data_IF_532559711359
#
_entry.id   IF_532559711359
#
_cell.length_a   1.000
_cell.length_b   1.000
_cell.length_c   1.000
_cell.angle_alpha   90.00
_cell.angle_beta   90.00
_cell.angle_gamma   90.00
#
_symmetry.space_group_name_H-M   'P 1'
#
loop_
_entity.id
_entity.type
_entity.pdbx_description
1 polymer ?
#
# COMPACT_ATOMS: atom_id res chain seq x y z
N UNK A 1 -13.25 -49.76 -4.42
CA UNK A 1 -13.02 -48.19 -4.08
C UNK A 1 -13.32 -48.13 -5.39
N UNK A 2 -14.32 -46.96 -5.47
CA UNK A 2 -14.94 -46.38 -6.50
C UNK A 2 -12.95 -45.65 -7.39
N UNK A 3 -12.27 -46.22 -8.50
CA UNK A 3 -11.81 -45.73 -8.72
C UNK A 3 -12.57 -45.15 -10.15
N UNK A 4 -11.80 -43.94 -10.47
CA UNK A 4 -12.23 -42.58 -11.66
C UNK A 4 -12.72 -41.42 -11.27
N UNK A 5 -12.35 -40.55 -10.29
CA UNK A 5 -12.14 -39.11 -9.96
C UNK A 5 -10.38 -38.99 -10.66
N UNK A 6 -10.56 -38.57 -12.19
CA UNK A 6 -9.39 -37.68 -12.75
C UNK A 6 -8.79 -36.72 -11.26
N UNK A 7 -7.75 -37.27 -11.40
CA UNK A 7 -6.91 -35.82 -10.78
C UNK A 7 -7.08 -34.59 -11.16
N UNK A 8 -7.67 -33.59 -10.68
CA UNK A 8 -7.93 -31.89 -11.39
C UNK A 8 -6.85 -31.29 -10.50
N UNK A 9 -5.83 -30.82 -11.40
CA UNK A 9 -4.82 -30.16 -11.00
C UNK A 9 -5.09 -28.68 -9.93
N UNK A 10 -4.75 -28.15 -8.95
CA UNK A 10 -5.82 -27.34 -8.29
C UNK A 10 -5.32 -26.58 -8.67
N UNK A 11 -5.42 -25.27 -8.84
CA UNK A 11 -4.78 -23.69 -9.14
C UNK A 11 -4.35 -23.07 -7.90
N UNK A 12 -2.70 -23.05 -7.74
CA UNK A 12 -2.18 -22.69 -6.90
C UNK A 12 -2.65 -21.18 -6.48
N UNK A 13 -3.29 -20.78 -5.58
CA UNK A 13 -3.17 -19.67 -5.11
C UNK A 13 -1.98 -18.78 -5.11
N UNK A 14 -2.03 -17.66 -5.34
CA UNK A 14 -1.06 -16.44 -5.27
C UNK A 14 -0.82 -16.63 -3.95
N UNK A 15 0.65 -16.32 -3.67
CA UNK A 15 1.26 -16.08 -2.44
C UNK A 15 1.93 -14.53 -2.48
N UNK A 16 0.95 -13.74 -2.54
CA UNK A 16 1.47 -12.19 -2.43
C UNK A 16 2.98 -11.90 -1.29
N UNK A 17 3.25 -11.23 -1.60
CA UNK A 17 4.19 -10.69 0.18
C UNK A 17 3.23 -9.77 0.86
N UNK A 18 3.16 -9.80 2.19
CA UNK A 18 2.73 -9.25 3.24
C UNK A 18 1.87 -7.54 3.13
N UNK A 19 2.96 -7.16 1.70
CA UNK A 19 2.77 -5.82 1.56
C UNK A 19 2.03 -5.64 0.52
N UNK A 20 1.52 -6.42 -0.54
CA UNK A 20 1.29 -7.11 -1.93
C UNK A 20 0.12 -6.82 -1.76
N UNK A 21 -0.97 -6.19 -2.59
CA UNK A 21 -2.42 -6.37 -2.32
C UNK A 21 -2.56 -7.39 -3.06
N UNK A 22 -3.40 -8.48 -2.65
CA UNK A 22 -3.85 -9.69 -2.35
C UNK A 22 -4.59 -9.19 -4.16
N UNK A 23 -4.48 -9.61 -5.37
CA UNK A 23 -5.53 -9.70 -6.51
C UNK A 23 -6.81 -9.89 -5.90
N UNK A 24 -7.83 -9.32 -6.99
CA UNK A 24 -9.33 -9.36 -6.49
C UNK A 24 -9.57 -11.03 -7.12
N UNK A 25 -10.20 -11.82 -6.12
CA UNK A 25 -10.23 -13.15 -6.72
C UNK A 25 -11.87 -13.36 -7.82
N UNK A 26 -11.70 -13.92 -8.39
CA UNK A 26 -13.53 -14.21 -9.45
C UNK A 26 -14.32 -14.35 -8.39
N UNK A 27 -14.73 -14.85 -7.53
CA UNK A 27 -15.79 -14.72 -6.34
C UNK A 27 -16.06 -13.69 -5.77
N UNK A 28 -15.01 -12.76 -5.55
CA UNK A 28 -15.14 -11.97 -4.77
C UNK A 28 -15.70 -10.45 -6.09
N UNK A 29 -15.09 -10.59 -7.40
CA UNK A 29 -15.59 -9.88 -8.75
C UNK A 29 -17.41 -10.22 -8.80
N UNK A 30 -17.58 -11.70 -8.87
CA UNK A 30 -19.03 -12.13 -8.42
C UNK A 30 -20.02 -11.40 -7.44
N UNK A 31 -19.05 -10.81 -6.00
CA UNK A 31 -19.92 -10.60 -4.69
C UNK A 31 -19.28 -9.70 -4.39
N UNK A 32 -18.77 -8.31 -4.97
CA UNK A 32 -18.13 -7.47 -4.72
C UNK A 32 -18.55 -6.68 -3.36
N UNK A 33 -18.80 -6.97 -2.58
CA UNK A 33 -19.82 -6.35 -1.04
C UNK A 33 -18.44 -5.47 -0.63
N UNK A 34 -17.10 -6.19 -0.23
CA UNK A 34 -16.33 -5.89 0.26
C UNK A 34 -15.00 -5.55 -0.63
N UNK A 35 -15.37 -5.28 -2.31
CA UNK A 35 -14.07 -4.80 -2.90
C UNK A 35 -13.92 -3.59 -3.37
N UNK A 36 -12.89 -2.63 -2.55
CA UNK A 36 -12.99 -1.03 -3.19
C UNK A 36 -12.67 -1.01 -4.91
N UNK A 37 -13.40 -0.23 -5.63
CA UNK A 37 -13.24 0.11 -6.96
C UNK A 37 -12.05 0.59 -7.47
N UNK A 38 -11.49 0.31 -8.48
CA UNK A 38 -10.07 1.00 -8.98
C UNK A 38 -9.60 1.98 -8.07
N UNK A 39 -10.87 3.00 -8.51
CA UNK A 39 -10.79 4.70 -8.35
C UNK A 39 -10.25 5.11 -7.27
N UNK A 40 -11.17 4.22 -6.09
CA UNK A 40 -11.19 4.71 -4.56
C UNK A 40 -10.10 4.12 -3.93
N UNK A 41 -9.15 3.22 -4.57
CA UNK A 41 -8.19 1.86 -4.00
C UNK A 41 -6.83 3.01 -3.30
N UNK A 42 -6.96 2.76 -2.18
CA UNK A 42 -5.53 3.39 -1.20
C UNK A 42 -3.84 3.13 -2.25
N UNK A 43 -3.50 4.10 -2.58
CA UNK A 43 -2.04 3.77 -3.05
C UNK A 43 -1.14 4.45 -2.01
N UNK A 44 -0.01 3.46 -1.97
CA UNK A 44 1.26 3.67 -0.99
C UNK A 44 2.41 4.89 -1.97
N UNK A 45 2.62 5.66 -1.71
CA UNK A 45 2.99 6.57 -1.87
C UNK A 45 5.06 6.66 -2.08
N UNK A 46 5.21 6.24 -0.30
CA UNK A 46 6.12 5.95 0.23
C UNK A 46 6.03 4.71 1.15
N UNK A 47 7.01 4.17 1.49
CA UNK A 47 7.39 3.08 1.67
C UNK A 47 8.70 2.68 2.69
N UNK A 48 8.85 2.57 3.67
CA UNK A 48 9.84 2.10 4.08
C UNK A 48 10.59 0.72 3.54
N UNK A 49 11.65 0.73 3.52
CA UNK A 49 13.02 -0.15 2.69
C UNK A 49 13.11 -1.66 3.76
N UNK A 50 13.25 -2.32 3.25
CA UNK A 50 13.66 -3.82 4.21
C UNK A 50 14.40 -3.53 5.59
N UNK A 51 14.64 -4.38 6.24
CA UNK A 51 15.20 -3.98 7.61
C UNK A 51 16.71 -4.26 7.41
N UNK A 52 17.20 -4.37 6.22
CA UNK A 52 18.88 -4.25 5.91
C UNK A 52 18.95 -2.94 5.43
N UNK A 53 18.04 -2.04 4.85
CA UNK A 53 18.65 -0.76 4.30
C UNK A 53 17.85 0.21 4.93
N UNK A 54 17.04 0.25 6.37
CA UNK A 54 16.21 0.54 7.03
C UNK A 54 17.28 1.93 7.68
N UNK A 55 18.00 1.16 7.67
CA UNK A 55 19.54 2.54 8.78
C UNK A 55 20.32 3.04 7.93
N UNK A 56 20.87 3.52 8.04
CA UNK A 56 22.59 4.92 7.49
C UNK A 56 22.71 4.97 8.63
N UNK A 57 22.14 4.83 9.61
CA UNK A 57 22.80 5.68 11.31
C UNK A 57 23.08 5.05 12.24
N UNK A 58 22.09 3.43 12.01
CA UNK A 58 22.71 2.43 13.57
C UNK A 58 21.23 3.00 14.52
N UNK A 59 20.55 3.76 14.69
CA UNK A 59 19.72 4.02 15.60
C UNK A 59 18.14 3.27 15.80
N UNK A 60 17.71 2.22 15.10
CA UNK A 60 16.47 2.08 14.51
C UNK A 60 16.38 0.99 15.72
N UNK A 61 16.06 0.50 16.69
CA UNK A 61 15.62 -0.55 17.09
C UNK A 61 14.25 -1.02 16.70
N UNK A 62 14.42 -3.04 16.26
CA UNK A 62 13.33 -3.54 16.28
C UNK A 62 12.96 -2.91 14.63
N UNK A 63 13.56 -2.38 13.85
CA UNK A 63 13.18 -2.19 12.45
C UNK A 63 12.31 -3.23 11.57
N UNK A 64 12.63 -4.36 12.21
CA UNK A 64 11.71 -5.45 11.59
C UNK A 64 10.37 -5.08 11.57
N UNK A 65 9.96 -4.36 12.47
CA UNK A 65 8.12 -3.80 12.80
C UNK A 65 7.66 -2.94 11.99
N UNK A 66 8.95 -2.38 10.93
CA UNK A 66 8.42 -1.07 10.24
C UNK A 66 9.17 -1.16 8.60
N UNK A 67 9.73 -2.07 8.68
CA UNK A 67 9.82 -3.24 7.63
C UNK A 67 9.32 -2.83 6.16
N UNK A 68 8.97 -2.41 4.88
CA UNK A 68 8.49 -2.41 4.16
C UNK A 68 7.09 -2.22 4.61
N UNK A 69 6.64 -1.64 5.29
CA UNK A 69 5.42 -1.07 5.57
C UNK A 69 5.11 0.67 4.83
N UNK A 70 3.88 0.69 4.35
CA UNK A 70 4.03 2.26 4.30
C UNK A 70 4.05 3.04 4.88
N UNK A 71 5.08 4.26 4.52
CA UNK A 71 5.66 5.38 5.28
C UNK A 71 4.20 6.81 4.95
N UNK A 72 3.59 6.68 3.30
CA UNK A 72 2.61 7.71 3.55
C UNK A 72 1.83 7.08 2.40
N UNK A 73 0.79 7.33 2.64
CA UNK A 73 -0.49 6.42 1.92
C UNK A 73 -1.26 7.47 1.60
N UNK A 74 -2.12 7.48 0.09
CA UNK A 74 -2.90 8.75 -0.55
C UNK A 74 -4.37 7.74 -1.02
N UNK A 75 -5.57 7.92 -0.13
CA UNK A 75 -6.73 7.68 0.00
C UNK A 75 -7.73 8.39 -0.87
N UNK A 76 -8.18 7.77 -1.87
CA UNK A 76 -9.11 8.50 -2.36
C UNK A 76 -10.61 8.62 -2.09
N UNK A 77 -11.56 9.81 -1.44
CA UNK A 77 -12.13 10.06 -0.43
C UNK A 77 -13.17 11.23 -1.45
N UNK A 78 -14.40 10.86 -2.41
CA UNK A 78 -15.36 11.32 -3.04
C UNK A 78 -14.48 12.27 -3.55
N UNK A 79 -14.24 13.50 -3.68
CA UNK A 79 -13.97 14.86 -4.97
C UNK A 79 -12.34 14.76 -4.15
N UNK A 80 -11.95 14.07 -3.10
CA UNK A 80 -10.79 15.18 -2.22
C UNK A 80 -10.40 13.75 -2.37
N UNK A 81 -9.17 13.86 -1.54
CA UNK A 81 -7.85 12.89 -0.91
C UNK A 81 -7.52 13.32 0.74
N UNK A 82 -7.51 11.98 1.08
CA UNK A 82 -6.96 11.58 2.82
C UNK A 82 -5.25 11.44 2.30
N UNK A 83 -4.53 11.94 2.97
CA UNK A 83 -3.03 11.46 3.00
C UNK A 83 -2.68 10.92 4.50
N UNK A 84 -2.25 9.77 4.92
CA UNK A 84 -2.12 9.33 6.33
C UNK A 84 -0.56 9.25 6.36
N UNK A 85 0.18 9.72 6.99
CA UNK A 85 1.46 9.62 7.93
C UNK A 85 1.78 8.37 8.82
N UNK A 86 2.51 8.23 8.46
CA UNK A 86 2.81 7.27 9.62
C UNK A 86 3.85 7.77 10.89
N UNK A 87 4.24 8.65 10.35
CA UNK A 87 5.74 9.45 11.30
C UNK A 87 4.58 10.85 11.69
N UNK A 88 5.04 11.64 12.38
CA UNK A 88 4.38 13.01 12.48
C UNK A 88 5.50 13.92 11.88
N UNK A 89 5.15 14.52 10.34
CA UNK A 89 5.99 15.08 9.57
C UNK A 89 5.72 16.69 10.44
N UNK A 90 5.16 16.86 11.37
CA UNK A 90 5.03 18.19 11.64
C UNK A 90 5.42 18.08 13.53
N UNK A 91 6.61 17.66 14.13
CA UNK A 91 7.18 17.37 15.06
C UNK A 91 8.84 18.44 15.14
N UNK A 92 8.95 18.93 16.76
CA UNK A 92 10.21 19.56 16.93
C UNK A 92 11.18 18.38 16.39
N UNK A 93 12.21 18.77 16.04
CA UNK A 93 13.62 17.72 15.73
C UNK A 93 13.49 16.90 14.52
N UNK A 94 12.45 17.03 13.53
CA UNK A 94 12.25 16.20 12.50
C UNK A 94 13.84 17.01 11.41
N UNK A 95 13.76 15.74 11.11
CA UNK A 95 14.85 16.42 9.80
C UNK A 95 14.56 17.49 8.81
N UNK A 96 15.12 18.32 7.79
CA UNK A 96 14.23 19.51 7.05
C UNK A 96 13.68 18.52 5.40
N UNK A 97 13.90 17.62 5.86
CA UNK A 97 13.60 16.97 4.36
C UNK A 97 12.03 16.07 4.98
N UNK A 98 11.57 16.03 6.15
CA UNK A 98 10.62 15.36 6.45
C UNK A 98 9.65 16.78 6.28
N UNK A 99 9.56 17.98 6.26
CA UNK A 99 8.36 18.95 6.26
C UNK A 99 8.14 18.80 4.73
N UNK A 100 8.82 18.40 3.39
CA UNK A 100 8.34 18.15 1.98
C UNK A 100 6.99 16.58 1.90
N UNK A 101 7.54 16.20 2.91
CA UNK A 101 6.02 15.21 3.27
C UNK A 101 5.05 15.89 3.09
N UNK A 102 4.55 16.68 3.82
CA UNK A 102 3.52 17.51 4.11
C UNK A 102 3.37 19.08 2.63
N UNK A 103 4.42 19.95 2.93
CA UNK A 103 4.07 20.84 1.69
C UNK A 103 4.10 20.24 0.47
N UNK A 104 4.29 19.04 -0.18
CA UNK A 104 4.42 19.14 -1.53
C UNK A 104 2.70 18.43 -1.89
N UNK A 105 2.07 17.49 -0.61
CA UNK A 105 0.44 17.34 -0.26
C UNK A 105 -0.24 18.91 -0.65
N UNK A 106 -0.01 19.49 -0.27
CA UNK A 106 -0.28 21.28 0.36
C UNK A 106 -0.09 21.88 -0.99
N UNK A 107 1.03 21.88 -1.75
CA UNK A 107 0.89 22.60 -2.93
C UNK A 107 0.80 22.00 -4.10
N UNK A 108 0.25 20.54 -4.09
CA UNK A 108 -0.42 19.69 -5.08
C UNK A 108 -1.59 19.16 -4.99
N UNK A 109 -2.00 19.98 -4.01
CA UNK A 109 -3.60 19.13 -3.53
C UNK A 109 -4.21 18.79 -4.57
N UNK A 110 -4.57 19.69 -5.44
CA UNK A 110 -5.51 19.73 -6.77
C UNK A 110 -4.89 18.81 -7.30
N UNK A 111 -3.83 17.60 -7.59
CA UNK A 111 -3.11 16.77 -8.40
C UNK A 111 -2.41 15.51 -7.59
N UNK A 112 -2.98 15.40 -6.72
CA UNK A 112 -2.27 14.20 -5.26
C UNK A 112 -2.05 12.98 -6.74
N UNK A 113 -3.22 12.53 -7.11
CA UNK A 113 -4.10 11.56 -8.39
C UNK A 113 -2.67 11.50 -9.48
N UNK A 114 -1.93 12.33 -9.85
CA UNK A 114 -0.51 12.45 -10.93
C UNK A 114 -0.26 10.96 -10.76
N UNK A 115 -0.02 10.63 -12.28
CA UNK A 115 0.73 9.06 -12.61
C UNK A 115 0.49 7.90 -11.96
N UNK A 116 -1.53 8.24 -11.47
CA UNK A 116 -2.03 6.75 -10.97
C UNK A 116 -2.04 6.03 -11.96
N UNK A 117 -2.04 4.90 -11.95
CA UNK A 117 -2.01 3.60 -13.03
C UNK A 117 -2.83 3.06 -12.09
N UNK A 118 -4.61 3.01 -12.76
CA UNK A 118 -5.96 2.24 -12.30
C UNK A 118 -5.34 0.44 -12.57
N UNK A 119 -5.72 -0.25 -11.55
CA UNK A 119 -5.47 -1.56 -11.59
C UNK A 119 -6.58 -2.59 -12.30
N UNK A 120 -6.61 -2.85 -13.67
CA UNK A 120 -7.43 -3.80 -14.67
C UNK A 120 -8.32 -4.23 -13.62
N UNK A 121 -8.52 -4.98 -12.82
CA UNK A 121 -8.80 -6.21 -11.76
C UNK A 121 -9.68 -5.41 -10.36
#
# INVERSE_FOLDING_TARGET
>A
MPQGRLAIDVPQEPRPETWQAVPVTEEQLRNGINVIPPALRPRVVLRYADTRDLLVSGLVENGGEIAQHPAVVDVPLDKGHVVVYSNNPIWRGETEGSYFLVFNALLNFDQLNAGRKLDPK
#
